data_IF_073573565739
#
_entry.id   IF_073573565739
#
_cell.length_a   1.000
_cell.length_b   1.000
_cell.length_c   1.000
_cell.angle_alpha   90.00
_cell.angle_beta   90.00
_cell.angle_gamma   90.00
#
_symmetry.space_group_name_H-M   'P 1'
#
loop_
_entity.id
_entity.type
_entity.pdbx_description
1 polymer ?
#
# COMPACT_ATOMS: atom_id res chain seq x y z
N UNK A 1 -13.30 28.67 24.09
CA UNK A 1 -12.95 29.72 24.15
C UNK A 1 -11.73 29.65 23.17
N UNK A 2 -12.50 30.72 22.53
CA UNK A 2 -11.73 31.59 21.44
C UNK A 2 -11.06 32.61 21.56
N UNK A 3 -9.84 32.26 21.45
CA UNK A 3 -8.35 33.26 21.74
C UNK A 3 -8.32 33.47 20.51
N UNK A 4 -8.39 34.65 19.89
CA UNK A 4 -7.73 35.93 19.07
C UNK A 4 -6.14 34.96 18.79
N UNK A 5 -5.73 33.87 17.59
CA UNK A 5 -4.87 33.61 16.67
C UNK A 5 -4.99 34.92 15.76
N UNK A 6 -4.59 36.09 16.16
CA UNK A 6 -4.20 37.13 15.59
C UNK A 6 -2.40 37.00 15.12
N UNK A 7 -2.51 35.98 14.15
CA UNK A 7 -1.21 35.64 13.46
C UNK A 7 -0.68 36.53 12.56
N UNK A 8 0.38 37.00 12.57
CA UNK A 8 0.67 37.79 11.50
C UNK A 8 0.92 37.20 10.29
N UNK A 9 -0.04 37.27 9.48
CA UNK A 9 -0.22 36.59 8.14
C UNK A 9 0.44 37.82 6.93
N UNK A 10 1.60 37.73 6.98
CA UNK A 10 2.17 38.37 6.32
C UNK A 10 2.08 37.27 4.81
N UNK A 11 1.29 37.78 3.91
CA UNK A 11 0.93 36.69 2.35
C UNK A 11 2.53 36.37 2.58
N UNK A 12 2.37 34.50 2.57
CA UNK A 12 4.14 33.92 2.24
C UNK A 12 4.16 34.48 0.66
N UNK A 13 5.50 35.25 0.55
CA UNK A 13 6.16 35.53 -0.93
C UNK A 13 6.13 34.13 -1.88
N UNK A 14 5.86 34.31 -2.63
CA UNK A 14 6.19 33.16 -3.91
C UNK A 14 7.76 32.63 -3.81
N UNK A 15 8.76 33.86 -3.70
CA UNK A 15 10.06 33.24 -3.45
C UNK A 15 10.76 32.73 -2.36
N UNK A 16 9.83 33.01 -1.49
CA UNK A 16 10.04 32.27 -0.17
C UNK A 16 9.57 30.68 0.02
N UNK A 17 8.47 30.88 -0.44
CA UNK A 17 7.51 29.55 -0.90
C UNK A 17 8.31 28.50 -2.09
N UNK A 18 8.99 28.71 -2.71
CA UNK A 18 9.65 28.48 -3.95
C UNK A 18 11.05 27.87 -3.43
N UNK A 19 11.70 29.03 -2.33
CA UNK A 19 13.03 28.63 -1.67
C UNK A 19 12.48 27.33 -0.87
N UNK A 20 11.41 26.90 -0.35
CA UNK A 20 11.23 26.32 1.07
C UNK A 20 11.03 24.81 0.36
N UNK A 21 10.25 24.93 -0.67
CA UNK A 21 9.82 23.74 -1.41
C UNK A 21 11.53 23.05 -1.98
N UNK A 22 11.92 24.39 -3.26
CA UNK A 22 13.48 23.54 -4.08
C UNK A 22 14.13 23.13 -2.00
N UNK A 23 14.56 23.15 -1.14
CA UNK A 23 15.11 22.90 -0.15
C UNK A 23 14.41 21.25 0.01
N UNK A 24 13.36 20.73 0.45
CA UNK A 24 12.65 20.14 0.31
C UNK A 24 12.96 19.35 -0.76
N UNK A 25 12.87 19.44 -2.37
CA UNK A 25 13.08 18.66 -3.11
C UNK A 25 14.93 18.14 -3.22
N UNK A 26 15.77 18.83 -2.54
CA UNK A 26 16.92 18.93 -2.55
C UNK A 26 17.13 17.45 -1.63
N UNK A 27 16.23 17.67 -0.43
CA UNK A 27 16.74 16.72 0.50
C UNK A 27 15.51 15.16 0.30
N UNK A 28 15.10 15.77 -0.45
CA UNK A 28 14.39 14.49 -0.42
C UNK A 28 15.34 13.91 -2.00
N UNK A 29 15.52 14.39 -2.80
CA UNK A 29 16.32 14.00 -3.90
C UNK A 29 17.97 13.68 -3.05
N UNK A 30 18.65 13.85 -2.58
CA UNK A 30 19.80 13.67 -1.65
C UNK A 30 19.44 12.81 -0.73
N UNK A 31 18.50 12.76 -0.21
CA UNK A 31 18.06 11.39 0.61
C UNK A 31 18.03 9.69 -0.01
N UNK A 32 17.09 9.76 -0.92
CA UNK A 32 16.47 8.50 -1.85
C UNK A 32 17.54 8.29 -2.74
N UNK A 33 17.96 9.08 -3.44
CA UNK A 33 18.86 9.21 -4.83
C UNK A 33 20.73 8.88 -4.44
N UNK A 34 20.94 9.63 -3.53
CA UNK A 34 22.62 9.61 -3.17
C UNK A 34 22.84 8.77 -2.04
N UNK A 35 22.06 9.25 -1.08
CA UNK A 35 22.12 8.45 0.08
C UNK A 35 21.80 7.16 0.78
N UNK A 36 20.82 6.86 -0.05
CA UNK A 36 20.04 5.98 0.02
C UNK A 36 19.10 5.39 1.28
N UNK A 37 18.80 6.69 1.83
CA UNK A 37 18.52 6.48 3.75
C UNK A 37 16.75 5.97 3.17
N UNK A 38 16.59 5.43 4.31
CA UNK A 38 15.27 4.85 4.76
C UNK A 38 14.35 6.07 4.82
N UNK A 39 12.85 6.16 4.51
CA UNK A 39 11.87 7.03 4.12
C UNK A 39 11.74 7.49 5.37
N UNK A 40 11.31 7.08 6.27
CA UNK A 40 11.50 8.18 7.72
C UNK A 40 12.56 8.76 8.43
N UNK A 41 13.88 8.83 8.12
CA UNK A 41 15.13 9.36 7.96
C UNK A 41 14.89 10.55 6.65
N UNK A 42 14.58 10.53 5.90
CA UNK A 42 14.17 11.17 4.93
C UNK A 42 13.09 12.12 5.12
N UNK A 43 12.22 11.77 5.59
CA UNK A 43 11.07 12.52 6.34
C UNK A 43 11.49 13.20 7.56
N UNK A 44 11.98 12.74 8.41
CA UNK A 44 12.39 13.25 9.31
C UNK A 44 13.10 15.05 9.02
N UNK A 45 14.42 14.43 8.12
CA UNK A 45 15.58 15.58 7.82
C UNK A 45 14.30 16.90 7.34
N UNK A 46 13.81 16.27 6.32
CA UNK A 46 12.53 17.27 5.57
C UNK A 46 12.08 18.28 6.65
N UNK A 47 11.28 17.78 7.21
CA UNK A 47 10.75 18.13 8.43
C UNK A 47 11.45 19.15 9.72
N UNK A 48 12.32 19.01 9.35
CA UNK A 48 13.29 19.87 10.44
C UNK A 48 13.82 20.86 9.25
N UNK A 49 14.10 20.63 8.00
CA UNK A 49 14.40 21.69 7.24
C UNK A 49 13.51 22.37 6.50
N UNK A 50 12.01 22.42 6.83
CA UNK A 50 10.82 23.34 6.63
C UNK A 50 10.37 24.01 7.66
N UNK A 51 11.18 23.52 8.73
CA UNK A 51 10.64 24.14 10.13
C UNK A 51 12.22 25.25 10.11
N UNK A 52 13.24 24.86 10.05
CA UNK A 52 14.20 26.02 10.19
C UNK A 52 13.82 26.45 8.89
N UNK A 53 13.47 26.90 8.12
CA UNK A 53 13.06 27.45 6.95
C UNK A 53 12.26 28.37 6.94
N UNK A 54 10.95 28.18 7.66
CA UNK A 54 9.66 28.51 8.27
C UNK A 54 10.64 29.79 9.52
N UNK A 55 10.90 29.21 10.29
CA UNK A 55 11.94 30.41 11.59
C UNK A 55 12.47 31.31 10.93
N UNK A 56 13.29 31.03 9.89
CA UNK A 56 13.66 31.51 9.38
C UNK A 56 12.89 32.65 8.85
N UNK A 57 12.06 32.84 7.87
CA UNK A 57 10.76 33.39 7.35
C UNK A 57 10.17 34.34 8.38
N UNK A 58 10.27 34.13 9.63
CA UNK A 58 10.07 34.86 10.97
C UNK A 58 8.70 34.38 11.42
N UNK A 59 8.33 33.00 11.20
CA UNK A 59 7.79 32.49 12.32
C UNK A 59 8.20 31.82 13.35
N UNK A 60 7.55 31.99 15.00
CA UNK A 60 7.65 31.28 15.90
C UNK A 60 7.45 30.15 15.61
N UNK A 61 8.45 29.11 16.39
CA UNK A 61 9.02 28.08 16.55
C UNK A 61 7.46 27.34 17.30
N UNK A 62 7.00 27.83 18.54
CA UNK A 62 5.67 27.31 19.00
C UNK A 62 4.07 26.94 17.97
N UNK A 63 4.72 28.29 16.84
CA UNK A 63 3.22 28.25 16.07
C UNK A 63 3.24 26.67 14.94
N UNK A 64 4.80 26.79 14.75
CA UNK A 64 5.04 25.54 13.61
C UNK A 64 4.91 24.63 14.25
N UNK A 65 5.54 24.20 15.85
CA UNK A 65 5.19 23.34 16.42
C UNK A 65 3.52 22.77 16.12
N UNK A 66 3.01 23.49 16.85
CA UNK A 66 1.32 23.56 16.83
C UNK A 66 0.98 23.43 15.34
N UNK A 67 1.14 23.43 14.16
CA UNK A 67 0.86 23.48 13.03
C UNK A 67 1.13 21.71 12.76
N UNK A 68 2.40 21.73 13.28
CA UNK A 68 2.81 19.93 12.94
C UNK A 68 2.49 19.12 13.90
N UNK A 69 1.55 19.29 15.13
CA UNK A 69 1.15 18.35 15.64
C UNK A 69 -0.80 18.43 15.57
N UNK A 70 -0.67 19.47 15.16
CA UNK A 70 -2.24 19.46 14.23
C UNK A 70 -2.33 18.45 13.07
N UNK A 71 -1.01 18.43 12.68
CA UNK A 71 -1.80 17.65 11.11
C UNK A 71 -1.02 16.08 11.46
N UNK A 72 -0.31 15.21 12.87
CA UNK A 72 -0.37 14.53 13.51
C UNK A 72 -1.35 13.71 14.44
N UNK A 73 -2.33 15.00 14.46
CA UNK A 73 -3.66 14.67 15.19
C UNK A 73 -4.63 14.74 14.34
N UNK A 74 -4.82 14.89 13.14
CA UNK A 74 -5.38 14.50 12.03
C UNK A 74 -5.32 13.37 11.31
N UNK A 75 -3.92 12.44 11.68
CA UNK A 75 -3.80 11.17 11.30
C UNK A 75 -3.92 10.25 12.10
N UNK A 76 -4.53 10.25 13.26
CA UNK A 76 -4.69 9.09 13.94
C UNK A 76 -5.32 8.51 13.80
N UNK A 77 -6.75 8.37 12.73
CA UNK A 77 -7.52 7.73 11.77
C UNK A 77 -7.15 6.37 11.35
N UNK A 78 -5.88 6.81 10.24
CA UNK A 78 -5.01 6.83 9.32
C UNK A 78 -4.05 5.31 10.18
N UNK A 79 -3.21 6.31 11.46
CA UNK A 79 -2.39 5.31 12.03
C UNK A 79 -3.45 4.06 12.57
N UNK A 80 -4.46 4.14 12.83
CA UNK A 80 -5.27 3.46 13.63
C UNK A 80 -5.33 2.05 12.44
N UNK A 81 -6.00 2.50 11.37
CA UNK A 81 -6.58 1.66 10.25
C UNK A 81 -5.00 1.29 10.07
N UNK A 82 -3.77 1.73 9.73
CA UNK A 82 -2.44 0.81 9.27
C UNK A 82 -2.00 0.11 10.51
N UNK A 83 -2.39 0.05 11.77
CA UNK A 83 -1.79 -0.79 13.35
C UNK A 83 -3.10 -1.92 13.30
N UNK A 84 -4.25 -1.78 12.71
CA UNK A 84 -5.17 -2.58 12.37
C UNK A 84 -5.21 -3.43 11.50
N UNK A 85 -4.60 -3.02 9.94
CA UNK A 85 -3.82 -3.99 8.65
C UNK A 85 -2.68 -4.71 9.22
N UNK A 86 -1.60 -4.49 10.05
CA UNK A 86 -0.62 -5.69 10.56
C UNK A 86 -1.39 -6.30 11.22
N UNK A 87 -2.24 -6.15 12.15
CA UNK A 87 -3.07 -7.57 12.99
C UNK A 87 -3.73 -8.49 12.20
N UNK A 88 -4.21 -7.78 11.34
CA UNK A 88 -5.08 -8.86 10.09
C UNK A 88 -4.40 -9.45 9.29
N UNK A 89 -2.78 -9.00 8.72
CA UNK A 89 -1.87 -9.76 8.17
C UNK A 89 -1.42 -10.78 8.98
N UNK A 90 -1.02 -10.37 10.33
CA UNK A 90 -0.42 -11.28 10.89
C UNK A 90 -1.02 -12.63 11.34
N UNK A 91 -2.17 -12.12 11.84
CA UNK A 91 -3.63 -13.32 12.44
C UNK A 91 -4.07 -14.22 10.92
N UNK A 92 -4.05 -13.22 9.83
CA UNK A 92 -4.52 -14.44 8.38
C UNK A 92 -2.99 -15.27 8.31
N UNK A 93 -2.34 -15.14 8.41
CA UNK A 93 -1.21 -15.96 8.33
C UNK A 93 -1.07 -16.96 9.48
N UNK A 94 -0.98 -16.74 10.70
CA UNK A 94 -0.96 -17.88 11.33
C UNK A 94 -2.28 -18.71 11.80
N UNK A 95 -3.24 -17.96 11.34
CA UNK A 95 -4.85 -18.71 11.40
C UNK A 95 -4.25 -19.90 10.13
N UNK A 96 -3.69 -19.47 8.91
CA UNK A 96 -3.61 -20.46 7.86
C UNK A 96 -4.93 -19.66 6.72
N UNK A 97 -5.16 -18.91 7.09
CA UNK A 97 -6.27 -18.40 6.03
C UNK A 97 -5.44 -17.32 4.93
N UNK A 98 -4.81 -17.02 4.82
CA UNK A 98 -3.97 -17.05 3.56
C UNK A 98 -2.93 -17.99 2.86
N UNK A 99 -2.42 -18.92 4.08
CA UNK A 99 -2.08 -20.07 3.23
C UNK A 99 -3.00 -21.11 2.33
N UNK A 100 -4.42 -20.93 3.06
CA UNK A 100 -5.55 -21.73 2.45
C UNK A 100 -5.53 -20.90 1.32
N UNK A 101 -5.74 -19.42 0.67
CA UNK A 101 -5.86 -18.57 -0.61
C UNK A 101 -5.00 -19.68 -1.29
N UNK A 102 -3.64 -19.08 -1.14
CA UNK A 102 -2.84 -19.58 -1.56
C UNK A 102 -2.14 -21.17 -2.48
N UNK A 103 -2.68 -21.72 -1.15
CA UNK A 103 -2.92 -23.32 -1.89
C UNK A 103 -3.78 -23.50 -2.74
N UNK A 104 -5.21 -23.45 -2.81
CA UNK A 104 -6.18 -23.30 -3.61
C UNK A 104 -5.73 -22.54 -5.08
N UNK A 105 -5.25 -21.35 -5.01
CA UNK A 105 -4.67 -20.36 -6.02
C UNK A 105 -3.67 -21.36 -6.53
N UNK A 106 -2.71 -21.78 -6.25
CA UNK A 106 -1.58 -22.29 -6.52
C UNK A 106 -1.77 -24.12 -7.64
N UNK A 107 -2.68 -24.37 -7.07
CA UNK A 107 -3.37 -26.20 -7.15
C UNK A 107 -3.90 -25.87 -8.38
N UNK A 108 -4.77 -24.59 -9.01
CA UNK A 108 -5.06 -24.44 -9.89
C UNK A 108 -4.01 -24.03 -11.52
N UNK A 109 -2.47 -23.99 -11.04
CA UNK A 109 -1.86 -23.47 -11.92
C UNK A 109 -1.06 -24.45 -12.81
N UNK A 110 -1.32 -24.83 -14.12
CA UNK A 110 -1.07 -25.59 -15.28
C UNK A 110 0.13 -25.05 -15.77
N UNK A 111 1.03 -25.31 -16.71
CA UNK A 111 1.96 -24.30 -17.68
C UNK A 111 1.26 -23.70 -18.79
N UNK A 112 -0.17 -23.77 -19.26
CA UNK A 112 -0.55 -23.19 -19.90
C UNK A 112 -1.57 -22.15 -19.81
N UNK A 113 -2.13 -22.08 -17.92
CA UNK A 113 -2.98 -21.29 -17.60
C UNK A 113 -2.41 -20.15 -16.66
N UNK A 114 -0.26 -20.40 -16.41
CA UNK A 114 0.18 -19.93 -15.81
C UNK A 114 0.32 -18.33 -15.78
N UNK A 115 0.44 -17.45 -17.05
CA UNK A 115 0.17 -15.98 -16.79
C UNK A 115 -1.08 -15.47 -16.23
N UNK A 116 -2.22 -16.06 -17.19
CA UNK A 116 -3.37 -15.77 -16.00
C UNK A 116 -3.77 -15.97 -14.99
N UNK A 117 -4.05 -16.96 -14.34
CA UNK A 117 -3.93 -17.45 -13.38
C UNK A 117 -2.90 -16.61 -12.34
N UNK A 118 -1.64 -17.05 -12.44
CA UNK A 118 -0.67 -16.39 -11.94
C UNK A 118 -0.79 -14.82 -11.47
N UNK A 119 -1.46 -14.06 -12.67
CA UNK A 119 -1.90 -12.77 -12.75
C UNK A 119 -3.11 -12.56 -11.46
N UNK A 120 -4.24 -13.11 -11.85
CA UNK A 120 -5.06 -13.00 -10.46
C UNK A 120 -4.85 -13.45 -9.43
N UNK A 121 -3.60 -13.98 -9.31
CA UNK A 121 -3.39 -14.60 -7.93
C UNK A 121 -2.90 -13.80 -7.05
N UNK A 122 -2.12 -13.38 -7.85
CA UNK A 122 -1.18 -11.85 -7.64
C UNK A 122 -2.38 -10.76 -7.10
N UNK A 123 -3.71 -10.83 -7.76
CA UNK A 123 -4.26 -9.28 -7.21
C UNK A 123 -5.26 -9.82 -6.27
N UNK A 124 -5.60 -11.31 -5.98
CA UNK A 124 -6.18 -11.83 -5.19
C UNK A 124 -5.53 -11.22 -4.07
N UNK A 125 -4.05 -12.24 -3.97
CA UNK A 125 -3.13 -11.66 -2.66
C UNK A 125 -2.98 -10.97 -2.44
N UNK A 126 -2.76 -9.93 -3.19
CA UNK A 126 -2.25 -8.31 -3.12
C UNK A 126 -3.79 -7.28 -2.39
N UNK A 127 -4.76 -7.75 -3.06
CA UNK A 127 -5.97 -7.33 -2.26
C UNK A 127 -6.22 -7.57 -1.00
N UNK A 128 -5.98 -8.81 -0.62
CA UNK A 128 -6.27 -9.83 1.33
C UNK A 128 -5.15 -8.79 2.04
N UNK A 129 -3.38 -8.71 1.23
CA UNK A 129 -2.95 -8.50 1.96
C UNK A 129 -2.77 -7.00 2.47
N UNK A 130 -3.13 -6.29 1.06
CA UNK A 130 -2.94 -4.72 0.99
C UNK A 130 -1.60 -3.88 1.01
N UNK A 131 -1.24 -4.95 0.51
CA UNK A 131 0.52 -4.34 0.12
C UNK A 131 1.01 -4.85 -1.40
N UNK A 132 1.11 -4.34 -2.48
CA UNK A 132 2.28 -4.34 -3.67
C UNK A 132 3.19 -4.79 -3.58
N UNK A 133 3.99 -4.49 -2.51
CA UNK A 133 5.67 -4.73 -2.03
C UNK A 133 5.35 -6.55 -1.67
N UNK A 134 4.61 -6.48 -0.70
CA UNK A 134 4.72 -7.75 -0.26
C UNK A 134 4.51 -8.60 -1.31
N UNK A 135 3.16 -8.81 -1.42
CA UNK A 135 3.22 -9.64 -2.98
C UNK A 135 4.03 -9.87 -3.84
N UNK A 136 5.03 -9.02 -4.34
CA UNK A 136 6.36 -8.76 -5.29
C UNK A 136 7.40 -9.26 -4.47
N UNK A 137 7.42 -9.08 -3.59
CA UNK A 137 8.81 -9.87 -2.44
C UNK A 137 8.16 -11.43 -2.17
N UNK A 138 6.98 -11.99 -2.23
CA UNK A 138 6.79 -13.10 -1.94
C UNK A 138 6.55 -13.73 -3.34
N UNK A 139 5.12 -13.65 -3.83
CA UNK A 139 4.79 -14.82 -5.12
C UNK A 139 4.85 -14.24 -6.23
N UNK A 140 6.13 -12.90 -6.20
CA UNK A 140 7.22 -12.40 -7.24
C UNK A 140 8.03 -13.59 -7.10
N UNK A 141 8.62 -13.83 -6.26
CA UNK A 141 9.38 -14.47 -6.03
C UNK A 141 9.48 -16.07 -6.61
N UNK A 142 8.15 -16.50 -6.32
CA UNK A 142 7.81 -17.50 -6.43
C UNK A 142 7.23 -17.74 -7.99
N UNK A 143 6.91 -17.03 -8.39
CA UNK A 143 6.25 -16.91 -9.35
C UNK A 143 7.86 -16.71 -10.79
N UNK A 144 8.82 -15.91 -10.45
CA UNK A 144 9.74 -16.10 -11.05
C UNK A 144 11.16 -17.22 -11.12
N UNK A 145 10.50 -18.30 -10.12
CA UNK A 145 11.10 -19.56 -10.07
C UNK A 145 10.20 -20.60 -10.72
N UNK A 146 9.03 -20.14 -10.90
CA UNK A 146 8.30 -21.44 -11.25
C UNK A 146 8.42 -21.39 -13.34
N UNK A 147 8.72 -19.80 -13.63
CA UNK A 147 8.61 -18.92 -14.77
C UNK A 147 9.73 -19.59 -15.25
N UNK A 148 10.89 -19.70 -14.38
CA UNK A 148 12.02 -20.23 -15.14
C UNK A 148 12.05 -21.38 -15.50
N UNK A 149 11.66 -22.26 -13.69
CA UNK A 149 11.31 -23.74 -14.20
C UNK A 149 10.61 -23.89 -15.50
N UNK A 150 9.89 -23.50 -16.44
CA UNK A 150 8.80 -23.53 -17.18
C UNK A 150 9.77 -22.95 -18.40
N UNK A 151 10.64 -22.43 -18.46
CA UNK A 151 11.57 -21.37 -19.75
C UNK A 151 10.69 -20.37 -20.08
N UNK A 152 10.26 -19.54 -19.09
CA UNK A 152 9.17 -18.59 -19.91
C UNK A 152 10.28 -17.10 -19.90
N UNK A 153 9.63 -16.22 -20.71
CA UNK A 153 10.09 -15.16 -20.60
C UNK A 153 10.12 -14.06 -19.17
N UNK A 154 11.09 -14.03 -18.72
CA UNK A 154 10.98 -13.49 -17.03
C UNK A 154 10.25 -12.17 -17.41
N UNK A 155 10.87 -11.16 -18.07
CA UNK A 155 10.18 -9.91 -18.49
C UNK A 155 8.62 -10.07 -18.26
N UNK A 156 8.17 -10.92 -19.34
CA UNK A 156 6.55 -11.31 -18.69
C UNK A 156 5.89 -11.90 -17.51
N UNK A 157 7.03 -12.65 -16.97
CA UNK A 157 6.27 -13.26 -15.87
C UNK A 157 6.31 -11.90 -14.36
N UNK A 158 7.40 -11.45 -14.57
CA UNK A 158 7.42 -10.35 -13.49
C UNK A 158 6.50 -9.09 -14.00
N UNK A 159 6.19 -8.61 -15.14
CA UNK A 159 5.23 -7.90 -15.71
C UNK A 159 3.68 -8.65 -15.23
N UNK A 160 3.37 -9.70 -14.94
CA UNK A 160 2.59 -10.53 -14.89
C UNK A 160 2.21 -10.58 -12.99
N UNK A 161 3.10 -10.69 -12.29
CA UNK A 161 2.92 -10.25 -10.99
C UNK A 161 3.23 -8.86 -10.55
N UNK A 162 3.58 -7.89 -11.30
CA UNK A 162 3.71 -6.35 -10.97
C UNK A 162 2.56 -5.98 -11.31
N UNK A 163 1.69 -6.12 -12.29
CA UNK A 163 0.77 -5.80 -12.49
C UNK A 163 -0.88 -6.47 -11.95
N UNK A 164 -0.42 -7.47 -11.52
CA UNK A 164 -1.61 -8.20 -10.36
C UNK A 164 -1.28 -7.92 -9.29
N UNK A 165 -0.15 -7.28 -8.29
CA UNK A 165 0.22 -7.17 -7.67
C UNK A 165 -0.32 -5.54 -7.19
N UNK A 166 -0.27 -4.56 -8.03
CA UNK A 166 -0.53 -3.30 -8.27
C UNK A 166 -1.63 -3.43 -8.42
N UNK A 167 -2.64 -3.69 -9.40
CA UNK A 167 -4.28 -4.06 -9.58
C UNK A 167 -4.66 -4.30 -7.64
N UNK A 168 -4.14 -5.48 -7.32
CA UNK A 168 -4.85 -5.46 -5.93
C UNK A 168 -4.41 -4.54 -4.65
N UNK A 169 -3.34 -4.26 -4.81
CA UNK A 169 -3.14 -3.13 -3.66
C UNK A 169 -3.75 -1.76 -3.84
N UNK A 170 -4.02 -1.35 -5.28
CA UNK A 170 -5.16 -0.30 -5.44
C UNK A 170 -6.36 -0.08 -5.15
N UNK A 171 -6.96 -1.67 -5.13
CA UNK A 171 -8.49 -1.83 -4.61
C UNK A 171 -8.33 -2.30 -3.30
N UNK A 172 -7.80 -2.54 -2.78
CA UNK A 172 -7.57 -2.86 -1.49
C UNK A 172 -8.37 -1.93 -0.12
N UNK A 173 -8.92 -2.15 0.65
CA UNK A 173 -9.32 -1.13 1.78
C UNK A 173 -8.30 -1.11 2.97
N UNK A 174 -7.33 -2.41 2.70
CA UNK A 174 -6.20 -2.63 3.72
C UNK A 174 -4.99 -2.03 3.27
N UNK A 175 -4.90 -1.77 2.46
CA UNK A 175 -3.67 -1.46 1.82
C UNK A 175 -3.20 0.40 2.40
N UNK A 176 -1.94 0.89 2.86
CA UNK A 176 -1.37 1.20 3.12
C UNK A 176 -1.87 3.09 2.50
N UNK A 177 -1.56 2.72 1.20
CA UNK A 177 -1.48 3.69 -0.29
C UNK A 177 -2.99 4.00 -0.54
N UNK A 178 -4.01 3.37 -0.56
CA UNK A 178 -5.19 3.65 -0.56
C UNK A 178 -5.73 3.92 0.75
N UNK A 179 -5.44 3.99 2.42
CA UNK A 179 -6.05 4.72 3.20
C UNK A 179 -5.33 6.04 3.40
N UNK A 180 -3.85 5.91 2.94
CA UNK A 180 -3.11 7.49 2.62
C UNK A 180 -3.58 8.42 1.54
N UNK A 181 -4.00 8.18 0.44
CA UNK A 181 -4.41 8.91 -0.09
C UNK A 181 -5.80 9.92 0.18
N UNK A 182 -6.40 9.02 0.41
CA UNK A 182 -7.84 9.54 1.14
C UNK A 182 -7.45 10.69 2.21
N UNK A 183 -6.78 10.26 3.03
CA UNK A 183 -6.47 11.09 4.13
C UNK A 183 -5.92 12.66 3.87
N UNK A 184 -4.78 12.40 3.29
CA UNK A 184 -4.61 13.79 2.48
C UNK A 184 -5.49 14.34 1.64
N UNK A 185 -5.97 14.07 1.24
CA UNK A 185 -7.22 14.39 -0.39
C UNK A 185 -8.94 14.87 0.97
N UNK A 186 -8.94 14.64 2.12
CA UNK A 186 -10.02 15.08 3.02
C UNK A 186 -11.16 14.37 2.54
N UNK A 187 -10.75 13.14 1.95
CA UNK A 187 -12.20 12.18 1.51
C UNK A 187 -12.33 10.73 2.57
N UNK A 188 -13.07 10.12 1.95
CA UNK A 188 -13.22 8.60 2.85
C UNK A 188 -12.70 7.40 1.94
N UNK A 189 -11.81 6.56 2.67
CA UNK A 189 -11.81 5.38 1.74
C UNK A 189 -11.96 4.58 0.88
N UNK A 190 -13.73 4.21 0.63
CA UNK A 190 -14.49 3.90 0.02
C UNK A 190 -15.20 4.75 -0.88
N UNK A 191 -14.54 6.49 -0.61
CA UNK A 191 -15.25 7.29 -1.97
C UNK A 191 -14.30 7.38 -2.60
N UNK A 192 -12.42 6.32 -1.86
CA UNK A 192 -11.38 6.74 -2.61
C UNK A 192 -11.56 5.88 -4.04
N UNK A 193 -11.78 4.10 -3.30
CA UNK A 193 -11.83 3.09 -4.10
C UNK A 193 -12.89 3.24 -4.97
N UNK A 194 -13.94 3.35 -5.14
CA UNK A 194 -15.24 3.83 -6.30
C UNK A 194 -14.93 4.69 -6.88
N UNK A 195 -13.89 5.85 -6.77
CA UNK A 195 -13.19 6.88 -8.01
C UNK A 195 -12.43 5.68 -8.69
N UNK A 196 -11.62 5.04 -7.83
CA UNK A 196 -10.61 4.46 -8.39
C UNK A 196 -10.56 3.28 -9.76
N UNK A 197 -12.31 3.20 -9.29
CA UNK A 197 -13.02 1.44 -10.06
C UNK A 197 -13.06 2.37 -11.62
N UNK A 198 -13.78 3.08 -12.10
CA UNK A 198 -13.52 3.97 -13.46
C UNK A 198 -12.09 3.65 -14.32
N UNK A 199 -11.07 3.94 -13.06
CA UNK A 199 -9.55 3.79 -13.47
C UNK A 199 -9.08 3.22 -13.96
N UNK A 200 -9.56 2.12 -12.99
CA UNK A 200 -8.52 0.67 -12.47
C UNK A 200 -9.23 -0.61 -13.12
N UNK A 201 -10.30 -0.63 -13.52
CA UNK A 201 -11.43 -1.47 -14.06
C UNK A 201 -10.94 -1.86 -15.56
N UNK A 202 -11.07 -0.36 -16.20
CA UNK A 202 -10.45 -0.24 -17.83
C UNK A 202 -9.36 -1.16 -17.67
N UNK A 203 -8.30 -0.63 -17.18
CA UNK A 203 -6.72 -1.13 -16.74
C UNK A 203 -6.76 -2.75 -16.56
N UNK A 204 -7.95 -3.09 -15.42
CA UNK A 204 -7.50 -4.36 -15.00
C UNK A 204 -8.24 -5.32 -16.50
N UNK A 205 -9.26 -4.82 -17.30
CA UNK A 205 -10.10 -5.99 -18.34
C UNK A 205 -8.63 -6.20 -19.70
N UNK A 206 -8.17 -4.41 -19.86
CA UNK A 206 -6.96 -4.98 -20.97
C UNK A 206 -5.60 -6.04 -20.26
N UNK A 207 -5.46 -5.73 -19.31
CA UNK A 207 -4.58 -6.63 -18.92
C UNK A 207 -5.11 -7.89 -18.63
N UNK A 208 -5.78 -8.44 -18.16
CA UNK A 208 -6.57 -9.64 -18.13
C UNK A 208 -6.68 -9.96 -19.58
N UNK A 209 -7.07 -10.01 -20.55
CA UNK A 209 -7.39 -10.28 -21.67
C UNK A 209 -6.23 -10.29 -22.27
N UNK A 210 -4.90 -9.63 -21.85
CA UNK A 210 -3.38 -9.53 -22.25
C UNK A 210 -2.88 -11.19 -21.74
N UNK A 211 -2.67 -10.88 -20.39
CA UNK A 211 -2.52 -12.57 -19.80
C UNK A 211 -3.35 -13.61 -20.51
N UNK A 212 -4.57 -13.67 -20.38
CA UNK A 212 -5.15 -14.86 -21.34
C UNK A 212 -4.71 -15.27 -22.70
N UNK A 213 -4.19 -13.79 -23.61
CA UNK A 213 -3.94 -14.47 -24.61
C UNK A 213 -2.25 -15.38 -24.95
N UNK A 214 -1.85 -14.03 -24.12
CA UNK A 214 -0.02 -14.84 -23.52
C UNK A 214 -0.50 -16.40 -23.13
N UNK A 215 -1.09 -16.85 -22.24
CA UNK A 215 -1.48 -17.92 -21.62
C UNK A 215 -1.69 -18.87 -22.73
N UNK A 216 -2.68 -18.41 -23.63
CA UNK A 216 -2.54 -19.69 -25.01
C UNK A 216 -1.45 -19.59 -25.98
N UNK A 217 -0.66 -18.70 -25.66
CA UNK A 217 0.46 -18.59 -27.24
C UNK A 217 1.32 -19.39 -26.24
N UNK A 218 1.67 -19.54 -24.89
CA UNK A 218 3.07 -20.34 -24.35
C UNK A 218 2.83 -21.79 -24.22
N UNK A 219 4.21 -22.06 -25.61
CA UNK A 219 4.15 -23.64 -25.66
C UNK A 219 5.11 -24.09 -24.35
N UNK A 220 4.84 -25.10 -23.46
CA UNK A 220 5.40 -25.44 -22.56
C UNK A 220 5.14 -27.13 -21.72
N UNK A 221 5.42 -27.51 -23.03
CA UNK A 221 5.43 -29.15 -23.52
C UNK A 221 6.99 -29.88 -22.92
N UNK A 222 6.29 -30.08 -21.66
CA UNK A 222 7.65 -31.03 -20.61
C UNK A 222 7.88 -29.66 -19.78
N UNK A 223 7.37 -29.13 -19.23
CA UNK A 223 8.16 -27.98 -18.31
C UNK A 223 7.80 -28.61 -16.99
N UNK A 224 8.45 -29.34 -16.09
CA UNK A 224 8.20 -30.16 -14.77
C UNK A 224 8.18 -28.84 -13.66
N UNK A 225 6.81 -28.63 -13.17
CA UNK A 225 5.81 -28.02 -12.20
C UNK A 225 6.76 -28.21 -10.56
N UNK A 226 7.85 -28.91 -10.94
CA UNK A 226 8.43 -29.25 -9.12
C UNK A 226 8.24 -28.19 -7.91
N UNK A 227 8.92 -27.01 -8.63
CA UNK A 227 8.52 -25.61 -7.73
C UNK A 227 7.40 -25.71 -7.33
N UNK A 228 6.03 -25.82 -8.06
CA UNK A 228 4.82 -25.62 -7.54
C UNK A 228 4.34 -26.83 -6.41
N UNK A 229 4.69 -27.83 -6.85
CA UNK A 229 4.33 -29.44 -5.51
C UNK A 229 5.09 -28.93 -4.43
N UNK A 230 6.63 -28.44 -4.47
CA UNK A 230 7.77 -28.25 -3.12
C UNK A 230 6.35 -27.65 -2.22
N UNK A 231 5.96 -26.48 -2.97
CA UNK A 231 5.31 -24.93 -2.17
C UNK A 231 3.90 -25.60 -1.46
N UNK A 232 3.04 -26.49 -2.33
CA UNK A 232 1.77 -27.09 -1.92
C UNK A 232 2.55 -28.46 -1.12
N UNK A 233 3.06 -29.03 -1.12
CA UNK A 233 3.36 -30.14 -0.24
C UNK A 233 3.87 -29.06 1.39
N UNK A 234 5.13 -28.16 1.21
CA UNK A 234 5.21 -27.34 2.37
C UNK A 234 3.84 -26.46 2.96
N UNK A 235 2.58 -25.81 2.36
CA UNK A 235 1.64 -25.29 3.09
C UNK A 235 1.16 -26.40 3.28
N UNK A 236 0.65 -27.79 2.95
CA UNK A 236 -0.05 -28.81 3.29
C UNK A 236 0.92 -29.26 4.65
N UNK A 237 1.67 -29.60 4.85
CA UNK A 237 2.42 -29.82 5.59
C UNK A 237 2.29 -29.32 7.37
N UNK A 238 2.37 -27.77 6.88
CA UNK A 238 2.73 -26.84 8.59
C UNK A 238 1.32 -25.95 8.55
N UNK A 239 0.55 -26.75 7.65
CA UNK A 239 -1.12 -25.58 8.29
C UNK A 239 -2.62 -26.59 7.85
N UNK A 240 -2.90 -26.64 8.90
CA UNK A 240 -4.38 -27.11 8.33
C UNK A 240 -5.08 -26.61 6.82
N UNK A 241 -4.92 -27.12 5.89
CA UNK A 241 -5.97 -26.24 4.84
C UNK A 241 -6.97 -26.69 4.45
N UNK A 242 -8.19 -25.67 5.00
CA UNK A 242 -9.38 -26.16 5.18
C UNK A 242 -10.07 -24.85 4.24
N UNK A 243 -11.31 -25.25 3.32
CA UNK A 243 -12.37 -24.05 2.69
C UNK A 243 -12.92 -23.45 4.00
N UNK A 244 -12.99 -23.56 5.24
CA UNK A 244 -14.13 -22.88 5.83
C UNK A 244 -13.37 -22.03 6.67
N UNK A 245 -11.70 -21.83 6.51
CA UNK A 245 -10.75 -20.19 6.75
C UNK A 245 -11.55 -19.31 5.71
N UNK A 246 -12.09 -19.70 4.55
CA UNK A 246 -12.32 -18.67 3.79
C UNK A 246 -13.45 -18.19 3.97
N UNK A 247 -13.85 -18.28 4.93
CA UNK A 247 -15.43 -17.51 5.75
C UNK A 247 -14.69 -15.98 6.16
N UNK A 248 -13.32 -16.29 6.26
CA UNK A 248 -12.90 -14.94 7.67
C UNK A 248 -12.51 -13.72 6.64
N UNK A 249 -12.25 -13.93 4.80
CA UNK A 249 -12.13 -12.98 3.59
C UNK A 249 -13.53 -12.57 3.54
N UNK A 250 -14.56 -13.63 3.56
CA UNK A 250 -15.72 -13.21 2.88
C UNK A 250 -16.61 -12.54 4.27
N UNK A 251 -16.28 -12.42 5.45
CA UNK A 251 -16.46 -11.80 6.71
C UNK A 251 -16.25 -10.33 6.13
N UNK A 252 -14.96 -10.10 6.46
CA UNK A 252 -14.45 -8.66 5.77
C UNK A 252 -14.54 -8.25 5.20
N UNK A 253 -15.16 -8.81 3.49
CA UNK A 253 -15.89 -7.96 2.68
C UNK A 253 -17.44 -7.94 2.56
N UNK A 254 -18.12 -8.18 3.16
CA UNK A 254 -19.47 -8.43 4.03
C UNK A 254 -19.35 -6.94 4.44
N UNK A 255 -18.12 -6.99 5.25
CA UNK A 255 -18.59 -5.71 6.39
C UNK A 255 -17.81 -4.67 5.55
N UNK A 256 -17.08 -4.51 4.71
CA UNK A 256 -17.47 -3.71 3.74
C UNK A 256 -17.99 -2.97 3.05
N UNK A 257 -18.79 -3.75 2.35
CA UNK A 257 -20.31 -3.61 1.68
C UNK A 257 -21.55 -3.12 2.71
N UNK A 258 -21.35 -3.43 4.09
CA UNK A 258 -22.09 -2.94 5.23
C UNK A 258 -21.35 -1.78 5.25
N UNK A 259 -20.88 -0.74 4.97
CA UNK A 259 -19.91 0.54 4.77
C UNK A 259 -19.33 -0.03 6.79
N UNK A 260 -19.42 -0.85 6.99
CA UNK A 260 -19.14 -0.41 8.61
C UNK A 260 -17.46 0.23 9.02
N UNK A 261 -17.09 0.87 9.62
CA UNK A 261 -16.01 1.96 9.82
C UNK A 261 -14.87 0.72 9.48
N UNK A 262 -13.92 1.32 8.38
CA UNK A 262 -12.68 0.28 8.62
C UNK A 262 -12.04 -0.53 9.61
N UNK A 263 -11.71 0.37 10.40
CA UNK A 263 -10.56 0.14 11.49
C UNK A 263 -11.85 -1.51 12.20
N UNK A 264 -13.06 -1.46 12.88
CA UNK A 264 -13.66 -2.28 13.25
C UNK A 264 -14.03 -3.34 12.41
N UNK A 265 -14.62 -3.25 10.60
CA UNK A 265 -14.24 -4.30 10.48
C UNK A 265 -12.75 -5.33 10.10
N UNK A 266 -11.77 -4.43 9.70
CA UNK A 266 -10.16 -5.03 10.14
C UNK A 266 -9.96 -6.03 11.37
N UNK A 267 -10.48 -5.18 12.67
CA UNK A 267 -10.07 -5.94 13.77
C UNK A 267 -11.32 -6.72 14.02
N UNK A 268 -12.14 -6.74 13.52
CA UNK A 268 -13.77 -8.41 13.70
C UNK A 268 -12.78 -9.33 12.93
N UNK A 269 -12.46 -9.08 11.77
CA UNK A 269 -11.88 -10.11 10.72
C UNK A 269 -10.36 -10.61 11.89
N UNK A 270 -9.67 -9.84 11.97
CA UNK A 270 -8.09 -10.78 12.48
C UNK A 270 -8.96 -11.34 14.23
N UNK A 271 -9.81 -11.08 14.70
CA UNK A 271 -9.91 -11.88 15.74
C UNK A 271 -10.88 -12.86 15.58
N UNK A 272 -11.70 -12.50 14.34
CA UNK A 272 -12.49 -14.09 13.87
C UNK A 272 -10.93 -14.88 13.63
N UNK A 273 -10.16 -14.53 12.56
CA UNK A 273 -9.02 -15.46 11.74
C UNK A 273 -8.26 -15.95 13.17
N UNK A 274 -7.84 -15.15 14.04
CA UNK A 274 -7.28 -15.76 15.29
C UNK A 274 -8.05 -16.85 16.14
N UNK A 275 -9.27 -16.73 16.16
CA UNK A 275 -10.45 -17.79 17.12
C UNK A 275 -10.17 -18.71 15.84
N UNK A 276 -10.29 -18.50 14.52
CA UNK A 276 -10.50 -19.62 13.67
C UNK A 276 -9.16 -20.47 13.72
N UNK A 277 -8.22 -19.60 13.82
CA UNK A 277 -6.84 -20.21 14.36
C UNK A 277 -6.78 -21.13 14.97
N UNK A 278 -6.98 -20.89 16.18
CA UNK A 278 -7.08 -21.74 17.48
C UNK A 278 -7.49 -22.83 17.38
N UNK A 279 -8.62 -23.07 16.33
CA UNK A 279 -9.61 -24.13 16.51
C UNK A 279 -8.67 -25.00 15.48
N UNK A 280 -8.23 -24.44 14.22
CA UNK A 280 -8.11 -25.12 12.57
C UNK A 280 -6.66 -25.34 12.62
N UNK A 281 -5.66 -25.10 13.75
CA UNK A 281 -4.30 -25.11 13.76
C UNK A 281 -4.12 -25.37 15.34
N UNK A 282 -4.89 -25.53 15.47
CA UNK A 282 -4.28 -26.09 17.05
C UNK A 282 -3.34 -27.47 17.15
N UNK A 283 -2.85 -28.44 15.84
CA UNK A 283 -2.11 -29.19 15.69
C UNK A 283 -0.68 -29.01 15.81
N UNK A 284 -0.73 -27.59 14.85
CA UNK A 284 0.61 -26.83 14.36
C UNK A 284 0.74 -25.55 15.40
N UNK A 285 0.08 -24.84 15.54
CA UNK A 285 0.57 -23.65 16.58
C UNK A 285 -0.23 -23.75 17.78
N UNK A 286 0.53 -23.01 18.85
CA UNK A 286 0.17 -22.90 19.96
C UNK A 286 -0.84 -21.65 20.57
N UNK A 287 -1.78 -21.16 21.07
CA UNK A 287 -2.84 -20.31 21.22
C UNK A 287 -1.75 -18.89 21.56
N UNK A 288 -0.07 -18.92 22.10
CA UNK A 288 0.80 -17.85 22.52
C UNK A 288 0.87 -17.60 20.71
N UNK A 289 1.30 -18.21 20.03
CA UNK A 289 1.46 -17.75 19.00
C UNK A 289 0.35 -17.21 18.11
N UNK A 290 -0.69 -17.72 18.31
CA UNK A 290 -1.63 -16.75 17.78
C UNK A 290 -2.53 -15.87 18.05
N UNK A 291 -1.85 -15.32 19.47
CA UNK A 291 -1.91 -14.46 20.19
C UNK A 291 -0.60 -13.34 19.76
N UNK A 292 0.13 -13.80 19.53
CA UNK A 292 1.41 -13.03 18.88
C UNK A 292 1.59 -12.40 17.97
N UNK A 293 0.80 -12.99 16.72
CA UNK A 293 0.76 -12.87 15.52
C UNK A 293 0.39 -11.00 15.45
N UNK A 294 -0.89 -10.90 16.02
CA UNK A 294 -1.24 -9.96 16.27
C UNK A 294 -0.45 -8.35 16.45
N UNK A 295 0.58 -8.81 17.36
CA UNK A 295 1.49 -7.67 17.89
C UNK A 295 2.64 -7.90 17.11
N UNK A 296 3.60 -8.80 16.57
CA UNK A 296 4.60 -9.28 16.11
C UNK A 296 4.74 -9.78 14.89
N UNK A 297 3.78 -10.04 14.35
CA UNK A 297 3.40 -11.16 13.15
C UNK A 297 3.44 -12.45 13.48
N UNK A 298 3.20 -13.62 12.42
CA UNK A 298 3.23 -14.59 12.52
C UNK A 298 5.13 -14.87 11.77
N UNK A 299 5.32 -15.99 12.46
CA UNK A 299 7.09 -16.68 12.25
C UNK A 299 6.44 -17.97 12.44
N UNK A 300 7.26 -18.52 11.45
CA UNK A 300 7.47 -20.18 11.64
C UNK A 300 8.68 -20.85 10.49
N UNK A 301 9.08 -21.86 10.88
CA UNK A 301 9.89 -22.91 9.60
C UNK A 301 9.64 -23.91 8.66
N UNK A 302 9.19 -23.18 7.53
CA UNK A 302 8.65 -24.00 7.23
C UNK A 302 9.43 -25.36 6.79
N UNK A 303 10.67 -25.50 6.52
CA UNK A 303 12.20 -25.98 5.58
C UNK A 303 12.03 -25.37 4.07
N UNK A 304 11.23 -24.58 3.86
CA UNK A 304 10.97 -24.10 2.52
C UNK A 304 10.88 -22.53 2.61
N UNK A 305 12.16 -22.25 2.43
CA UNK A 305 12.53 -20.46 1.92
C UNK A 305 11.55 -19.96 1.51
N UNK A 306 10.68 -20.33 0.46
CA UNK A 306 9.88 -19.14 -0.42
C UNK A 306 8.57 -19.65 0.49
N UNK A 307 8.06 -20.63 0.96
CA UNK A 307 7.30 -20.63 1.96
C UNK A 307 7.18 -19.82 3.12
N UNK A 308 8.45 -19.71 4.05
CA UNK A 308 8.98 -18.64 5.51
C UNK A 308 8.82 -17.35 4.49
N UNK A 309 9.48 -16.84 3.67
CA UNK A 309 9.22 -15.73 3.13
C UNK A 309 7.42 -15.27 2.96
N UNK A 310 6.41 -16.47 2.33
CA UNK A 310 5.05 -15.72 2.38
C UNK A 310 4.69 -15.73 3.36
N UNK A 311 4.47 -16.11 4.60
CA UNK A 311 3.89 -16.66 5.63
C UNK A 311 4.33 -15.66 6.85
N UNK A 312 5.52 -15.43 7.28
CA UNK A 312 6.74 -15.24 8.37
C UNK A 312 6.40 -13.42 8.23
N UNK A 313 5.43 -12.76 8.00
CA UNK A 313 5.36 -11.43 8.25
C UNK A 313 3.96 -10.92 9.09
N UNK A 314 3.75 -9.22 8.93
CA UNK A 314 2.66 -8.94 9.47
C UNK A 314 2.51 -8.36 10.92
N UNK A 315 2.09 -8.38 11.91
CA UNK A 315 1.50 -7.97 13.00
C UNK A 315 1.29 -6.43 12.84
N UNK A 316 1.17 -5.77 14.17
CA UNK A 316 1.22 -4.00 14.58
C UNK A 316 2.30 -3.56 14.14
N UNK A 317 3.61 -4.57 15.05
CA UNK A 317 5.01 -4.36 14.27
C UNK A 317 5.56 -3.86 13.19
N UNK A 318 5.26 -5.24 12.40
CA UNK A 318 5.41 -4.23 10.62
C UNK A 318 5.03 -2.87 10.41
N UNK A 319 4.19 -2.65 10.72
CA UNK A 319 3.38 -1.46 10.24
C UNK A 319 3.94 0.19 10.64
N UNK A 320 4.66 -0.09 12.32
CA UNK A 320 5.20 0.91 12.44
C UNK A 320 6.26 1.69 12.08
N UNK A 321 7.12 1.48 11.15
CA UNK A 321 7.67 2.12 10.07
C UNK A 321 6.97 2.65 9.09
N UNK A 322 5.76 2.44 8.73
CA UNK A 322 4.70 3.25 7.88
C UNK A 322 3.94 4.24 8.68
N UNK A 323 3.61 4.07 9.69
CA UNK A 323 3.17 4.84 11.03
C UNK A 323 4.26 6.31 11.26
N UNK A 324 5.12 5.25 11.25
CA UNK A 324 6.36 6.85 11.83
C UNK A 324 6.85 7.74 10.19
N UNK A 325 6.25 7.50 9.13
CA UNK A 325 6.62 8.49 8.08
C UNK A 325 5.69 8.75 7.93
N UNK A 326 4.14 7.70 8.07
CA UNK A 326 3.26 9.09 7.67
C UNK A 326 2.68 9.73 8.87
N UNK A 327 3.02 9.43 9.99
CA UNK A 327 2.91 11.00 10.50
C UNK A 327 3.90 12.32 10.70
N UNK A 328 5.25 11.79 10.16
CA UNK A 328 6.12 12.65 9.95
C UNK A 328 5.87 13.51 8.40
N UNK A 329 4.73 12.89 7.74
CA UNK A 329 4.54 13.60 6.32
C UNK A 329 3.52 14.57 6.73
N UNK A 330 2.37 13.98 7.59
CA UNK A 330 1.52 14.91 7.81
C UNK A 330 1.39 15.64 8.45
N UNK A 331 2.35 15.64 9.63
CA UNK A 331 2.36 16.86 10.19
C UNK A 331 3.61 18.00 9.22
N UNK A 332 4.26 17.55 8.24
CA UNK A 332 5.00 18.23 7.80
C UNK A 332 3.97 19.15 6.45
N UNK A 333 2.98 18.02 5.83
CA UNK A 333 2.12 18.32 5.15
C UNK A 333 1.22 19.78 5.95
N UNK A 334 0.75 19.64 6.95
CA UNK A 334 -0.21 20.54 7.55
C UNK A 334 0.76 21.61 7.62
N UNK A 335 1.95 21.69 7.99
CA UNK A 335 2.72 22.71 8.24
C UNK A 335 3.18 23.98 7.17
N UNK A 336 2.65 22.87 6.04
CA UNK A 336 3.49 23.58 4.46
C UNK A 336 1.95 24.19 4.18
N UNK A 337 0.94 23.40 4.44
CA UNK A 337 -0.45 24.62 4.20
C UNK A 337 -0.45 25.58 5.50
N UNK A 338 -0.76 25.47 6.63
CA UNK A 338 -1.00 26.61 7.42
C UNK A 338 -0.04 27.92 7.32
N UNK A 339 1.38 27.67 6.68
CA UNK A 339 2.46 28.68 6.46
C UNK A 339 1.58 29.29 5.46
N UNK A 340 0.91 28.79 4.41
CA UNK A 340 0.65 29.46 2.95
C UNK A 340 1.63 29.21 2.02
N UNK A 341 2.81 28.09 2.24
CA UNK A 341 3.91 28.30 1.03
C UNK A 341 3.24 27.27 0.21
N UNK A 342 2.02 25.99 0.32
CA UNK A 342 1.06 25.56 -0.35
C UNK A 342 0.47 26.69 -1.35
N UNK A 343 -0.43 27.36 -0.95
CA UNK A 343 -1.36 28.58 -1.42
C UNK A 343 -0.33 29.38 -2.63
N UNK A 344 0.63 29.83 -1.73
CA UNK A 344 2.02 31.06 -2.81
C UNK A 344 2.37 30.52 -3.95
N UNK A 345 2.68 28.95 -3.94
CA UNK A 345 3.31 27.95 -4.94
C UNK A 345 2.23 27.57 -5.93
N UNK A 346 0.77 27.39 -5.73
CA UNK A 346 -0.14 27.07 -6.88
C UNK A 346 -0.89 27.43 -6.79
N UNK A 347 -0.82 29.02 -6.39
CA UNK A 347 -1.72 30.32 -7.19
C UNK A 347 -0.99 30.94 -8.14
N UNK A 348 0.87 30.82 -7.99
CA UNK A 348 1.39 31.95 -9.29
C UNK A 348 1.35 30.35 -10.63
N UNK A 349 1.25 29.40 -10.45
CA UNK A 349 1.20 27.84 -10.90
C UNK A 349 0.07 28.38 -12.02
N UNK A 350 -0.92 28.40 -11.16
CA UNK A 350 -2.24 28.06 -11.97
C UNK A 350 -2.74 29.30 -12.56
N UNK A 351 -1.92 30.88 -12.32
CA UNK A 351 -1.83 32.19 -13.24
C UNK A 351 -0.95 32.17 -14.52
N UNK A 352 0.11 31.00 -14.25
CA UNK A 352 0.75 30.77 -15.15
C UNK A 352 0.46 29.79 -16.18
N UNK A 353 -0.36 29.06 -16.03
CA UNK A 353 -1.03 28.06 -16.79
C UNK A 353 -2.20 28.54 -17.34
N UNK A 354 -2.64 29.57 -16.53
CA UNK A 354 -4.04 30.18 -17.01
C UNK A 354 -4.05 31.28 -18.43
N UNK A 355 -2.57 32.14 -18.08
CA UNK A 355 -2.76 33.12 -18.82
C UNK A 355 -1.96 32.53 -20.13
N UNK A 356 -1.32 30.99 -20.27
CA UNK A 356 -0.88 30.13 -21.15
C UNK A 356 -1.87 29.84 -22.30
N UNK A 357 -3.22 29.52 -21.54
CA UNK A 357 -4.13 28.87 -21.91
C UNK A 357 -5.29 30.11 -23.02
N UNK A 358 -4.90 31.14 -22.29
CA UNK A 358 -5.62 32.35 -23.13
C UNK A 358 -4.94 33.04 -24.11
N UNK A 359 -3.35 32.68 -24.38
CA UNK A 359 -2.66 33.28 -25.21
C UNK A 359 -2.80 32.90 -26.16
N UNK A 360 -2.83 31.58 -26.17
CA UNK A 360 -2.79 30.50 -27.35
C UNK A 360 -4.83 30.83 -28.14
N UNK A 361 -5.53 31.29 -27.45
CA UNK A 361 -7.11 31.74 -27.76
C UNK A 361 -6.83 32.69 -28.40
N UNK A 362 -6.19 33.89 -28.12
CA UNK A 362 -5.98 35.25 -28.92
C UNK A 362 -4.96 35.44 -29.97
N UNK A 363 -3.90 33.94 -29.86
CA UNK A 363 -3.22 34.16 -30.84
C UNK A 363 -3.97 33.03 -32.47
N UNK A 364 -4.95 31.99 -32.05
CA UNK A 364 -5.34 31.04 -32.55
C UNK A 364 -6.82 32.01 -33.48
N UNK A 365 -7.24 32.94 -33.08
CA UNK A 365 -8.24 33.74 -33.21
C UNK A 365 -7.89 35.01 -34.51
N UNK A 366 -6.48 35.06 -34.65
CA UNK A 366 -5.95 36.24 -35.21
C UNK A 366 -5.39 36.03 -36.65
N UNK A 367 -5.33 34.39 -37.02
CA UNK A 367 -4.58 33.44 -38.40
C UNK A 367 -5.91 33.20 -38.76
N UNK A 368 -7.35 33.38 -38.19
CA UNK A 368 -8.64 33.20 -39.20
C UNK A 368 -8.74 34.34 -39.24
N UNK A 369 -8.50 35.57 -40.21
CA UNK A 369 -9.03 36.70 -40.88
C UNK A 369 -8.25 37.38 -41.87
#
# INVERSE_FOLDING_TARGET
>A
MSENTNTMTGKMSFGRAAFCILCLIIVLCLGFAVFGLETKVVFLIASVVVTICLVAFGFKLDTVLLWYADGCRGSIDVVLILMSVGAVIGTWMASGVVPTIMYYGISFLTPTSFMLIGFILCCIVSFFVGSSYSTLATLGVAFMGIGTGLGMNLGLVGGMVLSGAMFGDKMSPFSDTTNLAPAVSGTTVYKHINSMIYTVTPAFIITFVLYAVLSMKTDTAGAKMETVDAMLTALHEHFNITPVLLIVPVVILTLAVLKVPPVVAMLTSAFLAMFMGMIFQADHYDVVTMLSALGDGFHTDTGNDMVNRLVCRGGIASMMEVVAWTLLTLGMGQTLKESGILSAFLEKLLRSVYKELHADHETGAADNK
#
